data_IF_357228429333
#
_entry.id   IF_357228429333
#
_cell.length_a   1.000
_cell.length_b   1.000
_cell.length_c   1.000
_cell.angle_alpha   90.00
_cell.angle_beta   90.00
_cell.angle_gamma   90.00
#
_symmetry.space_group_name_H-M   'P 1'
#
loop_
_entity.id
_entity.type
_entity.pdbx_description
1 polymer ?
2 polymer ?
3 non-polymer ?
4 water ?
#
# COMPACT_ATOMS: atom_id res chain seq x y z
N UNK A 4 -9.20 8.36 -2.21
CA UNK A 4 -10.20 7.56 -2.91
C UNK A 4 -9.58 6.30 -3.53
N UNK A 5 -8.67 6.48 -4.47
CA UNK A 5 -8.23 5.36 -5.31
C UNK A 5 -6.72 5.17 -5.32
N UNK A 6 -6.29 4.09 -5.98
CA UNK A 6 -4.89 3.66 -5.95
C UNK A 6 -3.95 4.71 -6.53
N UNK A 7 -2.96 5.13 -5.75
CA UNK A 7 -2.05 6.18 -6.20
C UNK A 7 -1.22 5.72 -7.41
N UNK A 8 -1.18 4.41 -7.66
CA UNK A 8 -0.42 3.87 -8.78
C UNK A 8 -1.29 3.62 -10.03
N UNK A 9 -2.41 2.90 -9.90
CA UNK A 9 -3.22 2.54 -11.07
C UNK A 9 -4.50 3.37 -11.21
N UNK A 10 -4.83 4.12 -10.15
CA UNK A 10 -5.95 5.06 -10.11
C UNK A 10 -7.33 4.40 -10.22
N UNK A 11 -7.42 3.12 -9.91
CA UNK A 11 -8.71 2.48 -9.78
C UNK A 11 -9.00 2.26 -8.29
N UNK A 12 -10.21 1.80 -7.97
CA UNK A 12 -10.51 1.44 -6.59
C UNK A 12 -10.99 -0.01 -6.50
N UNK A 13 -10.44 -0.87 -7.35
CA UNK A 13 -10.84 -2.27 -7.38
C UNK A 13 -10.47 -2.97 -6.06
N UNK A 14 -11.09 -4.13 -5.80
CA UNK A 14 -10.83 -4.91 -4.59
C UNK A 14 -9.39 -5.41 -4.49
N UNK A 15 -8.91 -5.58 -3.27
CA UNK A 15 -7.56 -6.07 -3.07
C UNK A 15 -6.95 -5.67 -1.75
N UNK A 16 -5.63 -5.86 -1.66
CA UNK A 16 -4.88 -5.52 -0.46
C UNK A 16 -4.29 -4.12 -0.58
N UNK A 17 -4.65 -3.27 0.36
CA UNK A 17 -4.30 -1.86 0.28
C UNK A 17 -3.33 -1.44 1.37
N UNK A 18 -2.35 -0.62 1.00
CA UNK A 18 -1.47 0.02 1.98
C UNK A 18 -1.58 1.53 1.88
N UNK A 19 -1.51 2.19 3.03
CA UNK A 19 -1.52 3.65 3.10
C UNK A 19 -0.10 4.17 3.23
N UNK A 20 0.24 5.17 2.43
CA UNK A 20 1.58 5.73 2.52
C UNK A 20 1.71 6.51 3.81
N UNK A 21 2.82 6.33 4.52
CA UNK A 21 3.04 7.04 5.76
C UNK A 21 3.62 8.43 5.56
N UNK A 22 3.94 8.76 4.32
CA UNK A 22 4.49 10.07 4.02
C UNK A 22 3.40 11.00 3.50
N UNK A 23 2.72 10.56 2.44
CA UNK A 23 1.74 11.40 1.78
C UNK A 23 0.31 11.08 2.19
N UNK A 24 0.09 9.90 2.77
CA UNK A 24 -1.24 9.54 3.24
C UNK A 24 -2.21 9.08 2.17
N UNK A 25 -1.72 8.93 0.94
CA UNK A 25 -2.52 8.33 -0.13
C UNK A 25 -2.50 6.80 -0.03
N UNK A 26 -3.47 6.14 -0.66
CA UNK A 26 -3.56 4.68 -0.66
C UNK A 26 -3.05 4.06 -1.96
N UNK A 27 -2.63 2.81 -1.89
CA UNK A 27 -2.20 2.07 -3.07
C UNK A 27 -2.54 0.58 -2.90
N UNK A 28 -2.90 -0.11 -3.98
CA UNK A 28 -2.91 -1.57 -3.94
C UNK A 28 -1.50 -2.06 -3.68
N UNK A 29 -1.32 -2.92 -2.69
CA UNK A 29 0.01 -3.46 -2.43
C UNK A 29 0.53 -4.21 -3.68
N UNK A 30 -0.36 -4.89 -4.39
CA UNK A 30 0.02 -5.60 -5.59
C UNK A 30 0.47 -4.74 -6.77
N UNK A 31 0.15 -3.45 -6.78
CA UNK A 31 0.57 -2.57 -7.88
C UNK A 31 2.00 -2.04 -7.72
N UNK A 32 2.51 -2.11 -6.50
CA UNK A 32 3.88 -1.70 -6.21
C UNK A 32 4.83 -2.87 -6.37
N UNK A 33 5.62 -2.83 -7.44
CA UNK A 33 6.44 -3.96 -7.85
C UNK A 33 7.90 -3.77 -7.51
N UNK A 34 8.21 -2.79 -6.67
CA UNK A 34 9.60 -2.56 -6.28
C UNK A 34 10.22 -3.79 -5.61
N UNK A 35 11.44 -4.15 -6.01
CA UNK A 35 12.18 -5.23 -5.34
C UNK A 35 12.30 -5.00 -3.84
N UNK A 36 12.20 -6.05 -3.04
CA UNK A 36 12.47 -5.95 -1.61
C UNK A 36 11.29 -5.59 -0.72
N UNK A 37 10.14 -5.29 -1.31
CA UNK A 37 8.99 -4.84 -0.54
C UNK A 37 8.40 -5.90 0.37
N UNK A 38 8.67 -7.16 0.07
CA UNK A 38 8.06 -8.24 0.81
C UNK A 38 6.56 -8.43 0.58
N UNK A 39 5.89 -8.89 1.63
CA UNK A 39 4.50 -9.32 1.50
C UNK A 39 3.57 -8.46 2.34
N UNK A 40 2.33 -8.36 1.88
CA UNK A 40 1.33 -7.54 2.53
C UNK A 40 1.25 -7.82 4.01
N UNK A 41 1.43 -9.09 4.36
CA UNK A 41 1.40 -9.57 5.73
C UNK A 41 2.33 -8.79 6.66
N UNK A 42 3.52 -8.47 6.18
CA UNK A 42 4.52 -7.78 7.00
C UNK A 42 4.11 -6.34 7.28
N UNK A 43 3.12 -5.85 6.53
CA UNK A 43 2.61 -4.49 6.68
C UNK A 43 1.32 -4.45 7.49
N UNK A 44 0.46 -5.43 7.26
CA UNK A 44 -0.88 -5.47 7.83
C UNK A 44 -0.91 -5.71 9.34
N UNK A 45 0.10 -6.38 9.88
CA UNK A 45 0.12 -6.71 11.30
C UNK A 45 0.47 -5.49 12.16
N UNK A 46 0.25 -5.59 13.46
CA UNK A 46 0.59 -4.50 14.37
C UNK A 46 2.11 -4.41 14.48
N UNK A 47 2.62 -3.18 14.47
CA UNK A 47 4.06 -2.91 14.40
C UNK A 47 4.66 -3.51 13.13
N UNK A 48 3.82 -3.65 12.11
CA UNK A 48 4.27 -4.04 10.79
C UNK A 48 5.08 -2.91 10.18
N UNK A 49 5.84 -3.22 9.13
CA UNK A 49 6.66 -2.23 8.43
C UNK A 49 5.82 -1.04 7.98
N UNK A 50 6.46 0.11 7.85
CA UNK A 50 5.80 1.29 7.33
C UNK A 50 5.84 1.27 5.80
N UNK A 51 4.72 1.59 5.15
CA UNK A 51 4.74 1.68 3.71
C UNK A 51 4.99 3.10 3.28
N UNK A 52 5.97 3.29 2.40
CA UNK A 52 6.22 4.60 1.82
C UNK A 52 6.19 4.41 0.31
N UNK A 53 5.25 5.08 -0.35
CA UNK A 53 4.99 4.92 -1.78
C UNK A 53 6.21 5.29 -2.63
N UNK A 54 6.22 4.88 -3.91
CA UNK A 54 7.40 5.08 -4.76
C UNK A 54 7.84 6.54 -4.90
N UNK A 55 6.89 7.45 -5.08
CA UNK A 55 7.27 8.85 -5.18
C UNK A 55 7.81 9.42 -3.88
N UNK A 56 7.24 9.03 -2.74
CA UNK A 56 7.70 9.58 -1.46
C UNK A 56 9.03 8.98 -0.99
N UNK A 57 9.39 7.83 -1.54
CA UNK A 57 10.59 7.15 -1.08
C UNK A 57 11.87 7.94 -1.43
N UNK A 58 12.12 8.17 -2.73
CA UNK A 58 13.06 9.20 -3.24
C UNK A 58 13.25 9.03 -4.74
N UNK B 1 2.27 -0.77 8.72
CA UNK B 1 1.55 0.32 8.06
C UNK B 1 0.06 0.24 8.32
N UNK B 2 -0.65 1.33 8.03
CA UNK B 2 -2.10 1.27 7.99
C UNK B 2 -2.51 0.57 6.70
N UNK B 3 -3.41 -0.40 6.83
CA UNK B 3 -3.81 -1.22 5.70
C UNK B 3 -5.30 -1.45 5.71
N UNK B 4 -5.80 -2.01 4.62
CA UNK B 4 -7.17 -2.47 4.54
C UNK B 4 -7.24 -3.53 3.46
N UNK B 5 -8.26 -4.37 3.58
CA UNK B 5 -8.55 -5.34 2.52
C UNK B 5 -9.97 -5.08 2.06
N UNK B 6 -10.16 -4.88 0.76
CA UNK B 6 -11.48 -4.54 0.25
C UNK B 6 -12.00 -5.55 -0.74
N UNK B 7 -13.31 -5.48 -0.97
CA UNK B 7 -14.03 -6.45 -1.76
C UNK B 7 -15.05 -5.75 -2.65
N UNK B 8 -15.45 -4.55 -2.22
CA UNK B 8 -16.41 -3.71 -2.96
C UNK B 8 -17.75 -4.39 -3.20
X LIG C 1 3.60 8.69 -0.66
X LIG D 1 -3.75 -0.07 -8.05
#
# INVERSE_FOLDING_TARGET
SDGECCLICRSSTAGDWVNCGSCGEWAHFGCDRRPGLGAFKDYAKTDGLEYVCPNCSVSNYRKKSQKTSNGGLLVP
ARTKQTARKSTGGKA
ZN ZN
ZN ZN
#
